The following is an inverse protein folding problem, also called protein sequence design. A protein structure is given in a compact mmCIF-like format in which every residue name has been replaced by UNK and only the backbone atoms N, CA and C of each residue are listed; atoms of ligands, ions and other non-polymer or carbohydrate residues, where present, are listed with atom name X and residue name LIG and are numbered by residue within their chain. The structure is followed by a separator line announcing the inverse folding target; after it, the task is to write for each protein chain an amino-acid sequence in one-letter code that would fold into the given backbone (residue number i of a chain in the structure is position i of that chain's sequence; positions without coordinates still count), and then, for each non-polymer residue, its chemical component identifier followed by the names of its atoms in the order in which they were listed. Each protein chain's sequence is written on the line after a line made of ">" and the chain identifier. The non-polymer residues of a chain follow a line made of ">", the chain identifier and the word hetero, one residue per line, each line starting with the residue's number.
data_IF_813445434229
#
_entry.id   IF_813445434229
#
_cell.length_a   1.000
_cell.length_b   1.000
_cell.length_c   1.000
_cell.angle_alpha   90.00
_cell.angle_beta   90.00
_cell.angle_gamma   90.00
#
_symmetry.space_group_name_H-M   'P 1'
#
loop_
_entity.id
_entity.type
_entity.pdbx_description
1 polymer ?
#
# COMPACT_ATOMS: atom_id res chain seq x y z
N UNK A 1 -37.81 -60.73 20.14
CA UNK A 1 -37.30 -59.54 20.65
C UNK A 1 -38.03 -58.21 20.42
N UNK A 2 -38.96 -57.45 21.12
CA UNK A 2 -38.93 -56.51 22.32
C UNK A 2 -37.94 -55.65 22.08
N UNK A 3 -38.39 -53.82 21.68
CA UNK A 3 -39.43 -53.21 21.98
C UNK A 3 -38.57 -51.97 21.00
N UNK A 4 -39.75 -51.34 20.00
CA UNK A 4 -40.47 -50.07 20.50
C UNK A 4 -39.64 -49.14 21.08
N UNK A 5 -39.53 -47.69 20.86
CA UNK A 5 -40.44 -46.82 21.18
C UNK A 5 -39.78 -45.59 20.15
N UNK A 6 -40.34 -44.65 19.60
CA UNK A 6 -40.14 -43.01 19.05
C UNK A 6 -40.70 -42.60 20.55
N UNK A 7 -39.90 -41.25 21.25
CA UNK A 7 -40.71 -40.37 22.06
C UNK A 7 -39.25 -38.94 21.53
N UNK A 8 -40.15 -37.96 20.63
CA UNK A 8 -40.79 -36.88 21.16
C UNK A 8 -40.04 -36.02 21.81
N UNK A 9 -39.80 -34.52 21.08
CA UNK A 9 -39.52 -33.34 21.61
C UNK A 9 -38.97 -32.25 22.83
N UNK A 10 -38.11 -32.30 23.39
CA UNK A 10 -38.46 -31.07 24.65
C UNK A 10 -37.24 -30.14 24.17
N UNK A 11 -37.57 -29.04 23.81
CA UNK A 11 -37.23 -27.70 23.86
C UNK A 11 -37.05 -27.26 25.00
N UNK A 12 -35.76 -26.55 25.01
CA UNK A 12 -35.02 -25.46 26.03
C UNK A 12 -34.34 -24.85 25.64
N UNK A 13 -34.46 -23.40 26.02
CA UNK A 13 -33.48 -22.38 25.33
C UNK A 13 -32.36 -22.48 26.54
N UNK A 14 -30.86 -22.14 25.94
CA UNK A 14 -29.91 -21.35 26.37
C UNK A 14 -30.01 -20.24 26.24
N UNK A 15 -30.33 -19.10 25.96
CA UNK A 15 -29.92 -18.17 27.17
C UNK A 15 -27.84 -17.72 26.36
N UNK A 16 -28.55 -16.44 26.09
CA UNK A 16 -27.57 -15.01 25.85
C UNK A 16 -26.66 -15.32 26.71
N UNK A 17 -25.01 -15.26 26.44
CA UNK A 17 -24.29 -15.06 27.07
C UNK A 17 -23.09 -13.79 26.38
N UNK A 18 -23.77 -12.64 26.08
CA UNK A 18 -22.73 -11.40 25.96
C UNK A 18 -21.22 -11.99 26.91
N UNK A 19 -20.47 -11.88 26.76
CA UNK A 19 -19.14 -11.92 27.35
C UNK A 19 -18.65 -11.23 26.23
N UNK A 20 -18.28 -9.71 26.34
CA UNK A 20 -17.88 -8.55 26.35
C UNK A 20 -16.00 -9.13 27.03
N UNK A 21 -15.74 -9.62 25.47
CA UNK A 21 -14.17 -9.55 25.27
C UNK A 21 -13.41 -7.70 25.57
N UNK A 22 -13.23 -7.75 26.63
CA UNK A 22 -12.87 -6.67 27.04
C UNK A 22 -11.41 -6.80 26.64
N UNK A 23 -11.17 -5.81 25.10
CA UNK A 23 -9.86 -5.54 24.70
C UNK A 23 -8.74 -5.24 26.33
N UNK A 24 -8.02 -5.24 27.03
CA UNK A 24 -7.41 -4.96 27.43
C UNK A 24 -6.03 -4.24 26.63
N UNK A 25 -5.95 -2.89 26.53
CA UNK A 25 -4.56 -2.42 26.28
C UNK A 25 -3.66 -2.99 26.77
N UNK A 26 -3.13 -4.07 26.01
CA UNK A 26 -1.94 -4.56 26.15
C UNK A 26 -0.61 -3.49 26.48
N UNK A 27 -0.09 -3.11 27.48
CA UNK A 27 1.18 -2.27 27.45
C UNK A 27 1.87 -2.48 26.59
N UNK A 28 1.61 -1.60 25.28
CA UNK A 28 3.22 -1.77 24.36
C UNK A 28 4.62 -1.95 25.23
N UNK A 29 4.72 -2.74 24.46
CA UNK A 29 6.29 -3.23 24.89
C UNK A 29 6.56 -1.77 23.86
N UNK A 30 6.85 -0.52 23.95
CA UNK A 30 7.64 0.24 22.87
C UNK A 30 9.16 -0.63 22.64
N UNK A 31 8.99 -1.62 21.41
CA UNK A 31 10.44 -0.93 20.96
C UNK A 31 10.25 0.26 20.51
N UNK A 32 11.32 0.43 21.44
CA UNK A 32 11.26 1.54 20.48
C UNK A 32 12.17 1.40 18.94
N UNK A 33 11.05 1.45 18.06
CA UNK A 33 11.63 1.63 16.39
C UNK A 33 12.50 3.10 16.38
N UNK A 34 13.77 3.41 17.40
CA UNK A 34 14.73 4.29 16.61
C UNK A 34 14.70 3.66 15.08
N UNK A 35 13.69 4.29 13.81
CA UNK A 35 13.76 4.29 13.02
C UNK A 35 14.89 4.95 12.56
N UNK A 36 15.93 4.58 12.82
CA UNK A 36 17.15 5.60 11.50
C UNK A 36 16.35 5.50 10.28
N UNK A 37 15.64 6.91 9.99
CA UNK A 37 15.41 6.73 8.75
C UNK A 37 16.31 6.92 7.85
N UNK A 38 16.46 6.19 7.04
CA UNK A 38 17.38 5.40 6.16
C UNK A 38 17.68 7.09 5.07
N UNK A 39 19.05 7.18 5.38
CA UNK A 39 19.40 8.52 4.75
C UNK A 39 19.49 8.48 3.32
N UNK A 40 18.31 8.69 2.31
CA UNK A 40 18.21 8.68 0.60
C UNK A 40 19.31 9.70 0.98
N UNK A 41 20.02 9.53 -0.93
CA UNK A 41 20.49 10.74 -1.54
C UNK A 41 19.45 11.37 -2.09
N UNK A 42 18.24 11.37 -2.40
CA UNK A 42 17.14 12.99 -1.93
C UNK A 42 16.46 12.77 -0.99
N UNK A 43 16.15 13.46 -0.58
CA UNK A 43 15.13 13.51 0.95
C UNK A 43 13.51 13.69 0.30
N UNK A 44 13.58 13.55 -0.72
CA UNK A 44 11.85 13.31 -1.59
C UNK A 44 11.91 11.40 -1.57
N UNK A 45 12.72 10.99 -1.44
CA UNK A 45 12.96 9.56 -2.16
C UNK A 45 12.45 8.70 -0.93
N UNK A 46 10.81 7.99 -0.74
CA UNK A 46 10.28 7.12 -0.11
C UNK A 46 10.71 5.47 -0.07
N UNK A 47 11.12 4.79 0.58
CA UNK A 47 11.50 3.18 0.40
C UNK A 47 10.27 2.66 1.28
N UNK A 48 10.51 1.38 1.05
CA UNK A 48 9.53 0.70 1.84
C UNK A 48 9.84 0.70 3.52
N UNK A 49 11.22 0.76 3.75
CA UNK A 49 11.52 0.82 5.03
C UNK A 49 11.12 2.08 5.78
N UNK A 50 11.14 3.02 4.84
CA UNK A 50 10.35 4.15 5.63
C UNK A 50 8.93 4.20 5.90
N UNK A 51 8.02 3.36 4.93
CA UNK A 51 6.53 2.92 5.83
C UNK A 51 5.94 2.15 6.51
N UNK A 52 5.67 2.80 7.64
CA UNK A 52 4.94 1.82 8.47
C UNK A 52 3.50 1.27 8.05
N UNK A 53 2.74 0.65 9.11
CA UNK A 53 1.51 0.42 8.89
C UNK A 53 0.56 1.64 9.56
N UNK A 54 1.06 2.62 9.84
CA UNK A 54 0.33 4.24 10.20
C UNK A 54 -0.29 4.88 9.08
N UNK A 55 -1.29 5.57 9.68
CA UNK A 55 -2.12 6.71 8.75
C UNK A 55 -1.19 7.80 7.99
N UNK A 56 -0.27 8.24 8.78
CA UNK A 56 0.69 9.24 8.73
C UNK A 56 1.30 8.87 8.25
N UNK A 57 1.92 7.41 7.63
CA UNK A 57 3.06 7.27 6.50
C UNK A 57 2.56 6.98 5.44
N UNK A 58 1.24 6.68 5.44
CA UNK A 58 0.49 6.62 4.11
C UNK A 58 0.38 8.04 3.24
N UNK A 59 -0.19 8.82 4.50
CA UNK A 59 -0.31 10.32 3.92
C UNK A 59 0.68 11.02 3.20
N UNK A 60 2.15 10.89 3.69
CA UNK A 60 3.51 11.22 3.72
C UNK A 60 3.74 10.60 2.03
N UNK A 61 3.68 9.39 1.34
CA UNK A 61 3.97 8.97 0.46
C UNK A 61 2.99 9.57 -0.45
N UNK A 62 1.59 9.62 0.17
CA UNK A 62 0.87 10.09 -0.73
C UNK A 62 0.91 11.51 -1.29
N UNK A 63 1.31 12.28 -0.21
CA UNK A 63 1.59 13.79 -0.62
C UNK A 63 2.98 13.94 -1.99
N UNK A 64 3.86 12.89 -1.71
CA UNK A 64 4.75 12.81 -2.12
C UNK A 64 4.62 12.38 -3.57
N UNK A 65 4.12 11.45 -4.17
CA UNK A 65 3.22 11.17 -5.32
C UNK A 65 2.38 12.15 -6.05
N UNK A 66 1.64 12.77 -5.37
CA UNK A 66 0.95 14.08 -5.72
C UNK A 66 1.88 15.00 -6.45
N UNK A 67 2.56 15.58 -5.60
CA UNK A 67 3.77 16.53 -5.79
C UNK A 67 4.66 15.81 -7.52
N UNK A 68 4.93 14.62 -7.43
CA UNK A 68 5.92 14.05 -8.31
C UNK A 68 4.97 14.58 -9.53
N UNK A 69 3.71 13.67 -9.32
CA UNK A 69 2.71 14.04 -10.48
C UNK A 69 2.58 14.79 -11.30
N UNK A 70 2.67 16.18 -10.81
CA UNK A 70 2.81 16.90 -11.36
C UNK A 70 3.85 18.00 -12.44
N UNK A 71 5.39 16.65 -12.35
CA UNK A 71 6.38 16.71 -13.03
C UNK A 71 5.99 16.04 -14.31
N UNK A 72 4.96 15.28 -14.03
CA UNK A 72 4.81 13.70 -15.13
C UNK A 72 3.24 13.62 -15.99
N UNK A 73 2.78 15.23 -15.73
CA UNK A 73 1.51 15.10 -16.10
C UNK A 73 1.26 15.23 -17.98
N UNK A 74 2.26 15.26 -18.48
CA UNK A 74 2.64 15.12 -20.05
C UNK A 74 1.78 13.12 -20.10
N UNK A 75 1.86 12.37 -19.43
CA UNK A 75 1.59 11.33 -19.32
C UNK A 75 0.23 11.03 -18.83
N UNK A 76 -0.63 12.73 -18.62
CA UNK A 76 -1.81 12.37 -18.71
C UNK A 76 -2.30 10.89 -17.49
N UNK A 77 -3.21 10.26 -18.27
CA UNK A 77 -4.21 8.92 -17.85
C UNK A 77 -2.80 7.76 -17.36
N UNK A 78 -1.51 7.92 -17.94
CA UNK A 78 -0.44 6.39 -17.53
C UNK A 78 0.58 7.54 -16.96
N UNK A 79 0.00 8.22 -15.90
CA UNK A 79 1.16 9.28 -15.00
C UNK A 79 1.61 8.18 -14.10
N UNK A 80 2.70 7.53 -14.22
CA UNK A 80 3.00 6.65 -12.88
C UNK A 80 2.63 7.18 -11.07
N UNK A 81 2.50 8.34 -10.96
CA UNK A 81 2.55 8.64 -9.70
C UNK A 81 1.27 9.35 -9.47
N UNK A 82 0.43 8.81 -10.66
CA UNK A 82 -1.25 8.81 -9.89
C UNK A 82 -2.06 7.57 -10.28
N UNK A 83 -1.43 6.77 -9.77
CA UNK A 83 -1.48 5.17 -9.86
C UNK A 83 -2.83 4.79 -8.34
N UNK A 84 -3.71 4.12 -9.56
CA UNK A 84 -4.69 3.02 -8.39
C UNK A 84 -4.33 2.00 -8.08
N UNK A 85 -2.71 1.34 -7.78
CA UNK A 85 -2.48 0.07 -7.40
C UNK A 85 -2.37 0.41 -5.86
N UNK A 86 -2.61 1.32 -5.37
CA UNK A 86 -2.67 1.17 -3.76
C UNK A 86 -1.38 1.77 -2.94
N UNK A 87 -1.38 2.15 -1.82
CA UNK A 87 -0.01 2.63 -1.25
C UNK A 87 1.14 1.65 -1.20
N UNK A 88 0.90 0.96 -1.37
CA UNK A 88 2.36 -0.27 -1.41
C UNK A 88 3.24 0.07 -2.05
N UNK A 89 3.28 0.72 -3.45
CA UNK A 89 4.29 1.49 -4.50
C UNK A 89 4.83 2.24 -3.88
N UNK A 90 5.98 2.58 -3.16
CA UNK A 90 7.04 3.66 -3.00
C UNK A 90 7.70 3.91 -4.19
N UNK A 91 8.55 5.00 -3.87
CA UNK A 91 9.43 5.27 -4.49
C UNK A 91 10.80 4.66 -5.42
N UNK A 92 10.87 3.74 -4.33
CA UNK A 92 11.90 2.63 -4.88
C UNK A 92 11.66 1.22 -5.76
N UNK A 93 10.09 1.11 -5.82
CA UNK A 93 9.97 0.35 -6.94
C UNK A 93 9.98 0.77 -8.45
N UNK A 94 10.54 2.57 -8.76
CA UNK A 94 10.40 2.47 -10.03
C UNK A 94 11.97 3.73 -10.18
N UNK A 95 12.34 4.01 -9.00
CA UNK A 95 13.59 4.62 -9.01
C UNK A 95 15.13 4.36 -8.00
N UNK A 96 16.14 4.07 -8.85
CA UNK A 96 17.23 4.07 -8.30
C UNK A 96 16.77 4.84 -6.81
N UNK A 97 17.89 4.72 -5.57
CA UNK A 97 18.31 5.63 -4.36
C UNK A 97 19.28 6.26 -5.05
N UNK A 98 19.25 7.39 -6.03
CA UNK A 98 20.48 8.25 -5.97
C UNK A 98 19.99 9.68 -6.30
N UNK A 99 21.18 10.46 -6.29
CA UNK A 99 20.38 11.82 -6.06
C UNK A 99 19.53 12.57 -7.29
N UNK A 100 19.27 12.02 -8.26
CA UNK A 100 19.04 11.84 -9.53
C UNK A 100 17.59 11.04 -9.73
N UNK A 101 16.86 10.36 -8.42
CA UNK A 101 16.47 9.51 -8.16
C UNK A 101 15.70 8.56 -9.73
N UNK A 102 17.01 8.74 -10.48
CA UNK A 102 17.22 7.86 -11.53
C UNK A 102 15.82 6.83 -11.77
N UNK A 103 15.42 6.53 -13.08
CA UNK A 103 14.49 5.83 -13.24
C UNK A 103 14.85 4.29 -13.64
N UNK A 104 14.47 3.44 -12.99
CA UNK A 104 14.75 1.94 -13.41
C UNK A 104 14.35 1.33 -14.58
N UNK A 105 15.15 0.52 -15.15
CA UNK A 105 14.85 0.23 -16.79
C UNK A 105 13.78 -0.80 -16.29
N UNK A 106 13.33 -1.55 -14.87
CA UNK A 106 12.40 -2.24 -15.07
C UNK A 106 11.31 -1.97 -14.07
N UNK A 107 11.26 -0.98 -13.91
CA UNK A 107 9.73 -0.39 -13.13
C UNK A 107 8.45 -1.26 -13.24
N UNK A 108 8.37 -1.30 -12.07
CA UNK A 108 6.82 -2.18 -12.05
C UNK A 108 5.56 -2.12 -12.48
N UNK A 109 5.55 -1.28 -13.57
CA UNK A 109 4.66 -0.79 -14.66
C UNK A 109 4.66 -1.74 -15.66
N UNK A 110 6.32 -2.05 -15.89
CA UNK A 110 6.27 -2.71 -17.31
C UNK A 110 5.82 -4.21 -17.21
N UNK A 111 5.79 -4.69 -15.95
CA UNK A 111 5.44 -6.29 -15.31
C UNK A 111 4.15 -6.38 -15.99
N UNK A 112 3.08 -5.45 -15.91
CA UNK A 112 2.10 -5.85 -16.66
C UNK A 112 1.44 -4.73 -17.71
N UNK A 113 1.99 -4.12 -17.75
CA UNK A 113 1.98 -2.83 -19.23
C UNK A 113 2.56 -2.65 -19.96
N UNK A 114 2.44 -2.02 -21.02
CA UNK A 114 3.49 -1.73 -21.81
C UNK A 114 3.24 -0.05 -21.98
N UNK A 115 4.39 0.18 -21.11
CA UNK A 115 4.70 1.91 -20.33
C UNK A 115 5.73 2.68 -21.15
N UNK A 116 5.60 3.95 -21.08
CA UNK A 116 4.27 4.51 -21.41
C UNK A 116 3.54 4.29 -22.76
N UNK A 117 2.20 4.33 -22.61
CA UNK A 117 1.16 3.66 -23.51
C UNK A 117 1.77 4.48 -24.99
N UNK A 118 1.77 4.06 -25.97
CA UNK A 118 2.29 4.24 -27.13
C UNK A 118 1.24 5.55 -27.67
N UNK A 119 0.27 5.82 -27.31
CA UNK A 119 -0.13 7.13 -27.93
C UNK A 119 0.09 8.28 -27.08
N UNK A 120 1.26 8.19 -26.22
CA UNK A 120 1.78 8.97 -25.29
C UNK A 120 3.36 8.91 -25.25
N UNK A 121 3.87 7.88 -25.75
CA UNK A 121 5.34 8.11 -26.15
C UNK A 121 5.66 8.99 -27.58
N UNK A 122 5.12 9.59 -28.17
CA UNK A 122 5.03 10.67 -29.47
C UNK A 122 5.26 12.05 -28.46
N UNK A 123 4.81 12.43 -27.72
CA UNK A 123 5.49 13.26 -26.89
C UNK A 123 6.36 13.50 -26.36
N UNK A 124 7.10 13.20 -26.06
CA UNK A 124 8.71 13.12 -25.76
C UNK A 124 9.30 13.33 -27.50
N UNK A 125 8.79 13.50 -28.79
CA UNK A 125 9.19 13.75 -29.98
C UNK A 125 8.82 15.28 -30.50
N UNK A 126 7.85 16.00 -29.77
CA UNK A 126 6.84 17.03 -30.60
C UNK A 126 7.77 18.06 -29.76
N UNK A 127 8.50 17.93 -28.96
CA UNK A 127 9.33 19.48 -28.59
C UNK A 127 11.03 19.35 -29.54
N UNK A 128 10.42 20.05 -30.82
CA UNK A 128 11.36 20.50 -31.94
C UNK A 128 11.05 21.86 -32.62
#
# INVERSE_FOLDING_TARGET
>A
MKRKACIVSIVAALALTLTVVGCSPKADSTAGTSADSATHADARFISADDIDNSYSSYLELRSRLDEASTYTEQYGDSNPHTNIHGASLTCENCHNDDKGMTQKEDMVCKDCHAWPRELQSDISTATD
#
